data_IF_661820204662
#
_entry.id   IF_661820204662
#
_cell.length_a   1.000
_cell.length_b   1.000
_cell.length_c   1.000
_cell.angle_alpha   90.00
_cell.angle_beta   90.00
_cell.angle_gamma   90.00
#
_symmetry.space_group_name_H-M   'P 1'
#
loop_
_entity.id
_entity.type
_entity.pdbx_description
1 polymer ?
#
# COMPACT_ATOMS: atom_id res chain seq x y z
N UNK A 1 -8.48 7.45 0.87
CA UNK A 1 -9.00 6.04 1.74
C UNK A 1 -7.76 5.12 2.33
N UNK A 2 -7.88 4.64 3.67
CA UNK A 2 -7.07 3.37 3.75
C UNK A 2 -6.79 2.50 2.59
N UNK A 3 -5.54 1.72 2.12
CA UNK A 3 -5.69 0.76 1.46
C UNK A 3 -5.86 -0.14 1.73
N UNK A 4 -7.00 -1.60 1.03
CA UNK A 4 -7.36 -2.88 1.19
C UNK A 4 -6.13 -3.71 2.47
N UNK A 5 -4.87 -3.63 1.47
CA UNK A 5 -3.63 -4.37 1.78
C UNK A 5 -3.41 -3.84 3.59
N UNK A 6 -3.79 -2.81 4.14
CA UNK A 6 -3.20 -2.17 5.27
C UNK A 6 -4.57 -2.79 6.21
N UNK A 7 -5.80 -2.58 6.19
CA UNK A 7 -6.53 -3.41 6.90
C UNK A 7 -5.98 -4.70 6.83
N UNK A 8 -5.84 -5.28 6.13
CA UNK A 8 -5.70 -7.14 6.04
C UNK A 8 -5.00 -7.15 6.72
N UNK A 9 -3.42 -6.53 7.11
CA UNK A 9 -2.35 -6.64 7.96
C UNK A 9 -2.94 -6.10 8.69
N UNK A 10 -3.34 -5.26 9.38
CA UNK A 10 -4.11 -4.86 10.38
C UNK A 10 -4.87 -5.89 11.65
N UNK A 11 -5.86 -6.87 10.60
CA UNK A 11 -6.51 -8.07 10.73
C UNK A 11 -5.69 -9.17 11.41
N UNK A 12 -4.44 -8.70 11.17
CA UNK A 12 -3.23 -10.12 11.34
C UNK A 12 -2.32 -9.44 12.39
N UNK A 13 -2.50 -8.71 12.91
CA UNK A 13 -1.25 -8.14 14.02
C UNK A 13 -1.71 -8.84 15.61
N UNK A 14 -0.97 -9.30 15.67
CA UNK A 14 -1.24 -9.89 17.27
C UNK A 14 -1.55 -9.43 18.31
N UNK A 15 -1.22 -8.22 17.96
CA UNK A 15 -1.87 -7.12 19.59
C UNK A 15 -3.62 -6.81 19.85
N UNK A 16 -4.48 -7.20 18.66
CA UNK A 16 -5.75 -7.14 18.68
C UNK A 16 -6.76 -8.29 19.30
N UNK A 17 -6.26 -9.04 19.79
CA UNK A 17 -6.96 -9.64 20.84
C UNK A 17 -7.99 -10.94 20.08
N UNK A 18 -8.35 -10.22 18.77
CA UNK A 18 -9.43 -10.79 17.77
C UNK A 18 -8.47 -11.58 16.92
N UNK A 19 -9.25 -13.52 17.04
CA UNK A 19 -8.16 -14.24 16.38
C UNK A 19 -9.03 -14.23 15.16
N UNK A 20 -8.82 -13.55 14.18
CA UNK A 20 -9.78 -13.45 12.69
C UNK A 20 -9.18 -15.13 12.46
N UNK A 21 -8.46 -15.49 12.18
CA UNK A 21 -8.80 -17.06 11.65
C UNK A 21 -9.93 -17.80 12.72
N UNK A 22 -10.55 -17.32 13.57
CA UNK A 22 -11.68 -18.22 13.79
C UNK A 22 -12.72 -17.73 13.08
N UNK A 23 -12.75 -16.77 12.54
CA UNK A 23 -13.89 -15.66 11.94
C UNK A 23 -13.63 -16.31 9.89
N UNK A 24 -12.66 -16.72 10.04
CA UNK A 24 -11.63 -16.97 8.86
C UNK A 24 -10.90 -17.65 8.40
N UNK A 25 -11.63 -19.16 8.60
CA UNK A 25 -10.27 -19.97 8.73
C UNK A 25 -9.42 -20.08 7.62
N UNK A 26 -10.29 -19.76 5.83
CA UNK A 26 -9.85 -19.50 4.49
C UNK A 26 -9.40 -17.87 4.59
N UNK A 27 -7.90 -17.62 4.04
CA UNK A 27 -7.60 -16.98 4.32
C UNK A 27 -8.33 -15.99 2.91
N UNK A 28 -8.28 -16.79 1.63
CA UNK A 28 -8.82 -16.35 0.20
C UNK A 28 -10.23 -15.97 0.26
N UNK A 29 -11.28 -16.42 0.98
CA UNK A 29 -12.79 -15.63 1.61
C UNK A 29 -12.13 -14.39 2.38
N UNK A 30 -11.25 -14.66 3.43
CA UNK A 30 -11.59 -12.78 3.86
C UNK A 30 -11.17 -11.90 2.58
N UNK A 31 -10.47 -12.24 1.95
CA UNK A 31 -9.35 -11.34 0.70
C UNK A 31 -10.41 -11.01 0.28
N UNK A 32 -11.18 -11.97 -0.64
CA UNK A 32 -12.90 -11.42 -1.46
C UNK A 32 -13.61 -10.83 -0.80
N UNK A 33 -13.64 -10.84 0.55
CA UNK A 33 -15.12 -10.43 1.45
C UNK A 33 -14.34 -8.54 1.44
N UNK A 34 -12.95 -8.17 1.56
CA UNK A 34 -12.45 -6.83 2.03
C UNK A 34 -12.78 -7.02 0.33
N UNK A 35 -12.40 -7.41 -0.39
CA UNK A 35 -12.09 -6.66 -2.09
C UNK A 35 -14.07 -6.26 -2.36
N UNK A 36 -14.46 -7.26 -2.31
CA UNK A 36 -15.99 -6.59 -2.29
C UNK A 36 -16.58 -5.26 -1.46
N UNK A 37 -16.52 -5.63 -0.13
CA UNK A 37 -16.16 -4.19 0.49
C UNK A 37 -15.91 -2.84 0.24
N UNK A 38 -14.71 -2.97 -0.50
CA UNK A 38 -14.30 -1.91 -1.09
C UNK A 38 -14.75 -1.54 -2.15
N UNK A 39 -15.17 -2.44 -2.99
CA UNK A 39 -15.96 -2.21 -4.59
C UNK A 39 -17.34 -1.34 -3.59
N UNK A 40 -17.62 -2.10 -2.91
CA UNK A 40 -18.85 -1.40 -2.63
C UNK A 40 -18.75 0.19 -2.27
N UNK A 41 -17.72 0.53 -1.83
CA UNK A 41 -17.23 2.19 -1.21
C UNK A 41 -16.59 2.65 -2.38
N UNK A 42 -16.06 2.41 -3.20
CA UNK A 42 -16.03 3.58 -4.40
C UNK A 42 -17.07 3.45 -5.16
N UNK A 43 -17.84 2.14 -5.42
CA UNK A 43 -19.47 2.53 -6.26
C UNK A 43 -19.89 3.78 -5.79
N UNK A 44 -19.86 3.46 -3.96
CA UNK A 44 -21.04 4.82 -3.47
C UNK A 44 -19.97 5.91 -3.58
N UNK A 45 -18.72 6.28 -3.57
CA UNK A 45 -18.16 7.54 -3.27
C UNK A 45 -17.80 7.84 -5.08
N UNK A 46 -18.30 6.94 -5.98
CA UNK A 46 -18.35 7.26 -7.39
C UNK A 46 -19.88 7.58 -7.80
N UNK A 47 -20.92 7.11 -7.05
CA UNK A 47 -22.28 7.18 -7.09
C UNK A 47 -22.77 8.96 -6.55
N UNK A 48 -21.57 8.95 -5.33
CA UNK A 48 -22.21 10.46 -4.62
C UNK A 48 -20.92 11.82 -5.49
N UNK A 49 -20.55 11.42 -6.88
CA UNK A 49 -19.87 12.13 -7.47
C UNK A 49 -18.67 12.71 -7.60
N UNK A 50 -17.82 11.89 -6.46
CA UNK A 50 -16.23 11.60 -6.89
C UNK A 50 -15.67 10.64 -7.96
N UNK A 51 -14.48 11.42 -8.40
CA UNK A 51 -13.93 11.15 -9.75
C UNK A 51 -12.26 11.04 -9.68
N UNK A 52 -11.85 11.21 -8.69
CA UNK A 52 -10.50 10.74 -7.93
C UNK A 52 -10.87 9.83 -6.69
N UNK A 53 -9.87 8.73 -6.34
CA UNK A 53 -9.99 8.06 -5.45
C UNK A 53 -8.48 7.88 -4.97
N UNK A 54 -7.86 7.92 -3.98
CA UNK A 54 -6.27 7.50 -2.93
C UNK A 54 -6.47 6.40 -2.39
N UNK A 55 -5.88 5.74 -2.83
CA UNK A 55 -5.40 4.55 -1.71
C UNK A 55 -3.50 5.48 -0.54
N UNK A 56 -4.62 5.36 0.91
CA UNK A 56 -3.19 5.37 1.79
C UNK A 56 -2.82 4.25 1.89
N UNK A 57 -1.54 3.75 1.75
CA UNK A 57 -0.86 2.57 1.63
C UNK A 57 0.10 2.40 2.61
N UNK A 58 0.16 2.42 4.18
CA UNK A 58 1.48 2.39 4.21
C UNK A 58 2.19 0.69 4.43
N UNK A 59 1.48 -0.37 3.75
CA UNK A 59 1.99 -1.46 4.11
C UNK A 59 3.13 -1.95 3.10
N UNK A 60 3.28 -1.19 2.09
CA UNK A 60 4.48 -1.26 1.03
C UNK A 60 5.55 -0.35 1.55
N UNK A 61 5.55 0.88 2.54
CA UNK A 61 6.73 1.77 3.15
C UNK A 61 7.21 0.56 4.05
N UNK A 62 6.42 -0.37 4.99
CA UNK A 62 6.84 -1.42 5.56
C UNK A 62 7.71 -2.75 5.22
N UNK A 63 7.04 -2.70 4.36
CA UNK A 63 7.77 -3.71 3.32
C UNK A 63 9.15 -3.02 3.01
N UNK A 64 9.51 -1.66 2.69
CA UNK A 64 10.99 -1.38 2.19
C UNK A 64 11.99 -1.22 3.09
N UNK A 65 11.66 -0.93 4.86
CA UNK A 65 12.10 -1.28 5.99
C UNK A 65 12.80 -2.35 5.94
N UNK A 66 13.96 -2.39 6.25
CA UNK A 66 14.78 -3.46 6.79
C UNK A 66 14.87 -3.92 8.02
N UNK A 67 14.65 -3.08 9.44
CA UNK A 67 14.98 -3.67 10.45
C UNK A 67 13.27 -3.95 10.52
N UNK A 68 12.57 -2.79 10.61
CA UNK A 68 11.37 -3.56 10.50
C UNK A 68 10.87 -5.02 9.71
N UNK A 69 11.25 -5.23 8.61
CA UNK A 69 10.92 -6.43 8.22
C UNK A 69 11.81 -7.32 8.91
N UNK A 70 12.97 -7.92 9.02
CA UNK A 70 14.04 -8.47 10.41
C UNK A 70 13.25 -8.60 11.27
N UNK A 71 13.08 -7.57 11.86
CA UNK A 71 12.45 -7.53 13.47
C UNK A 71 11.27 -8.52 13.68
N UNK A 72 10.27 -8.45 12.79
CA UNK A 72 9.04 -9.24 12.33
C UNK A 72 9.09 -10.48 12.02
N UNK A 73 10.37 -10.91 11.25
CA UNK A 73 10.45 -12.57 10.94
C UNK A 73 10.55 -13.43 11.69
N UNK A 74 9.51 -13.47 13.53
CA UNK A 74 9.66 -14.24 13.50
C UNK A 74 9.34 -16.07 12.49
N UNK A 75 8.55 -15.78 11.32
CA UNK A 75 8.01 -16.98 11.70
C UNK A 75 8.92 -16.86 9.37
N UNK A 76 10.52 -17.46 10.05
CA UNK A 76 11.01 -17.40 8.06
C UNK A 76 10.55 -17.92 6.91
N UNK A 77 8.98 -18.22 7.45
CA UNK A 77 8.27 -19.01 6.30
C UNK A 77 7.44 -17.41 5.23
N UNK A 78 7.70 -16.66 6.13
CA UNK A 78 7.30 -15.28 5.65
C UNK A 78 7.67 -14.82 4.41
N UNK A 79 8.04 -14.35 3.54
CA UNK A 79 8.94 -13.29 2.43
C UNK A 79 8.49 -12.06 2.17
N UNK A 80 8.47 -11.22 1.76
CA UNK A 80 9.07 -10.03 1.02
C UNK A 80 7.84 -10.25 0.14
N UNK A 81 8.19 -10.62 -0.71
CA UNK A 81 7.87 -11.42 -2.45
C UNK A 81 6.04 -11.88 -1.89
N UNK A 82 6.26 -13.12 -0.75
CA UNK A 82 4.68 -13.32 -0.31
C UNK A 82 3.81 -12.65 0.30
N UNK A 83 4.53 -11.98 0.76
CA UNK A 83 3.47 -10.55 1.60
C UNK A 83 2.89 -9.92 0.45
N UNK A 84 3.90 -8.82 -0.23
CA UNK A 84 3.23 -8.12 -1.22
C UNK A 84 2.83 -8.45 -2.47
N UNK A 85 2.99 -9.91 -2.98
CA UNK A 85 1.97 -10.54 -3.58
C UNK A 85 0.38 -10.62 -3.34
N UNK A 86 0.05 -10.78 -2.00
CA UNK A 86 -1.11 -10.61 -1.35
C UNK A 86 -1.53 -9.39 -1.30
N UNK A 87 -0.97 -8.40 -1.08
CA UNK A 87 -1.33 -6.97 -0.62
C UNK A 87 -1.97 -7.11 -2.04
N UNK A 88 -0.56 -6.74 -2.77
CA UNK A 88 -1.19 -6.22 -4.40
C UNK A 88 -2.76 -7.00 -4.98
N UNK A 89 -2.31 -8.47 -5.04
CA UNK A 89 -3.74 -9.22 -5.01
C UNK A 89 -4.90 -8.46 -4.90
N UNK A 90 -5.19 -8.08 -3.37
CA UNK A 90 -5.81 -7.29 -2.38
C UNK A 90 -6.18 -6.72 -3.11
N UNK A 91 -5.70 -5.55 -3.25
CA UNK A 91 -5.62 -4.33 -3.91
C UNK A 91 -6.49 -4.05 -5.07
N UNK A 92 -5.65 -5.03 -6.14
CA UNK A 92 -6.09 -5.21 -7.67
C UNK A 92 -7.57 -5.32 -7.65
N UNK A 93 -8.10 -6.94 -6.87
CA UNK A 93 -9.15 -7.34 -6.65
C UNK A 93 -10.03 -6.14 -5.74
N UNK A 94 -10.13 -5.14 -5.37
CA UNK A 94 -10.79 -3.93 -4.89
C UNK A 94 -11.14 -3.29 -5.79
N UNK A 95 -10.41 -2.91 -6.95
CA UNK A 95 -10.56 -1.76 -8.31
C UNK A 95 -10.98 -2.70 -9.43
N UNK A 96 -11.07 -3.72 -8.89
CA UNK A 96 -12.08 -4.68 -10.19
C UNK A 96 -13.45 -4.03 -10.82
N UNK A 97 -13.75 -3.41 -11.90
CA UNK A 97 -14.84 -2.93 -12.49
C UNK A 97 -15.18 -1.39 -11.96
N UNK A 98 -14.01 -0.77 -11.46
CA UNK A 98 -13.98 0.43 -10.87
C UNK A 98 -14.64 1.00 -12.46
N UNK A 99 -14.95 2.09 -12.43
CA UNK A 99 -15.48 2.98 -13.87
C UNK A 99 -14.44 3.66 -14.43
N UNK A 100 -14.24 3.74 -15.90
CA UNK A 100 -13.01 3.97 -16.29
C UNK A 100 -12.87 5.23 -16.37
N UNK A 101 -13.46 6.74 -15.89
CA UNK A 101 -13.37 7.96 -16.25
C UNK A 101 -12.76 8.45 -14.23
N UNK A 102 -12.96 7.17 -13.31
CA UNK A 102 -12.80 7.13 -12.30
C UNK A 102 -10.96 7.44 -11.93
N UNK A 103 -10.39 8.27 -11.77
CA UNK A 103 -8.63 8.38 -11.58
C UNK A 103 -8.50 7.73 -10.72
N UNK A 104 -7.78 6.70 -9.80
CA UNK A 104 -7.61 5.79 -8.99
C UNK A 104 -5.91 5.92 -8.84
N UNK A 105 -5.90 6.23 -7.76
CA UNK A 105 -4.14 6.35 -7.28
C UNK A 105 -3.80 5.93 -5.81
N UNK A 106 -2.38 5.49 -5.87
CA UNK A 106 -1.80 5.18 -4.57
C UNK A 106 -1.18 6.06 -3.99
N UNK A 107 -0.72 6.18 -2.54
CA UNK A 107 0.20 7.12 -2.12
C UNK A 107 0.86 5.79 -0.66
N UNK A 108 1.77 5.79 -1.45
CA UNK A 108 2.92 4.96 -0.32
C UNK A 108 3.67 5.80 1.04
N UNK A 109 2.80 5.52 1.63
CA UNK A 109 2.95 6.07 3.18
C UNK A 109 4.07 5.83 3.80
N UNK A 110 4.93 6.28 4.80
CA UNK A 110 6.02 6.01 5.86
C UNK A 110 5.86 6.79 6.64
N UNK A 111 4.54 6.58 7.25
CA UNK A 111 4.17 7.26 8.45
C UNK A 111 4.22 8.60 9.07
N UNK A 112 3.45 9.80 9.23
CA UNK A 112 3.96 10.91 9.55
C UNK A 112 2.55 11.17 11.22
N UNK A 113 3.31 11.08 12.17
CA UNK A 113 3.43 11.59 13.37
C UNK A 113 4.30 12.52 14.32
N UNK A 114 4.20 13.67 14.61
CA UNK A 114 4.88 14.16 15.30
C UNK A 114 5.80 14.51 14.91
N UNK A 115 6.28 15.15 12.96
CA UNK A 115 7.23 14.90 12.48
C UNK A 115 8.66 13.67 12.57
N UNK A 116 7.78 12.59 12.94
CA UNK A 116 8.46 11.80 12.51
C UNK A 116 8.05 10.19 11.97
N UNK A 117 8.78 9.23 11.16
CA UNK A 117 8.27 8.87 10.30
C UNK A 117 8.04 6.82 11.21
N UNK A 118 7.20 5.82 10.16
CA UNK A 118 7.19 4.62 10.88
C UNK A 118 8.31 3.51 10.53
N UNK A 119 8.79 3.93 8.98
CA UNK A 119 9.44 3.14 7.95
C UNK A 119 10.20 4.34 7.14
N UNK A 120 11.33 3.00 6.98
CA UNK A 120 12.45 3.68 6.12
C UNK A 120 13.18 2.77 4.73
N UNK A 121 13.66 3.25 3.73
CA UNK A 121 14.31 2.33 3.03
C UNK A 121 13.84 2.78 1.25
N UNK A 122 14.69 2.36 0.52
CA UNK A 122 14.37 2.79 -0.71
C UNK A 122 13.14 1.72 -1.30
N UNK A 123 13.05 2.15 -2.67
CA UNK A 123 11.45 1.15 -2.84
C UNK A 123 11.92 -0.04 -3.52
N UNK A 124 13.27 -0.78 -4.17
CA UNK A 124 13.53 -1.51 -4.60
C UNK A 124 13.02 -2.67 -4.05
N UNK A 125 12.82 -3.30 -3.03
CA UNK A 125 12.20 -4.54 -2.45
C UNK A 125 10.60 -4.48 -3.21
N UNK A 126 9.88 -3.58 -3.13
CA UNK A 126 8.76 -3.87 -3.98
C UNK A 126 8.20 -3.31 -5.33
N UNK A 127 9.17 -2.73 -5.83
CA UNK A 127 8.88 -1.51 -7.12
C UNK A 127 8.96 -2.63 -7.85
N UNK A 128 9.40 -3.83 -8.30
CA UNK A 128 9.27 -4.76 -9.28
C UNK A 128 7.52 -5.49 -9.35
N UNK A 129 6.87 -5.59 -8.04
CA UNK A 129 5.57 -5.83 -7.93
C UNK A 129 4.60 -4.53 -7.56
N UNK A 130 4.88 -3.60 -6.95
CA UNK A 130 3.52 -2.58 -6.82
C UNK A 130 3.81 -1.38 -7.98
N UNK A 131 5.09 -1.36 -8.73
CA UNK A 131 5.05 -0.41 -10.00
C UNK A 131 4.50 -0.72 -11.24
N UNK A 132 5.20 -2.53 -11.36
CA UNK A 132 4.73 -2.69 -12.45
C UNK A 132 3.36 -3.46 -12.73
N UNK A 133 2.36 -3.49 -11.00
CA UNK A 133 1.64 -4.36 -11.61
C UNK A 133 0.50 -3.88 -10.52
N UNK A 134 0.21 -3.03 -10.17
CA UNK A 134 -0.87 -2.23 -9.80
C UNK A 134 -1.54 -2.01 -10.22
N UNK A 135 -3.00 -2.23 -10.17
CA UNK A 135 -3.87 -1.13 -11.47
C UNK A 135 -4.38 0.11 -11.19
N UNK A 136 -3.32 1.00 -10.76
CA UNK A 136 -3.72 1.97 -10.61
C UNK A 136 -3.21 3.61 -11.83
N UNK A 137 -3.25 4.34 -12.00
CA UNK A 137 -3.57 5.35 -12.22
C UNK A 137 -2.08 6.21 -12.09
N UNK A 138 -1.70 6.97 -11.16
CA UNK A 138 -0.53 7.13 -10.59
C UNK A 138 -0.19 6.66 -9.39
N UNK A 139 0.96 6.76 -8.90
CA UNK A 139 1.62 6.69 -7.52
C UNK A 139 2.27 8.30 -7.05
N UNK A 140 1.74 8.09 -5.77
CA UNK A 140 2.27 9.94 -4.87
C UNK A 140 3.23 8.97 -3.72
N UNK A 141 5.02 9.09 -4.36
CA UNK A 141 5.69 8.28 -3.95
C UNK A 141 7.08 9.93 -2.48
N UNK A 142 7.15 9.46 -1.37
CA UNK A 142 7.93 10.35 -0.66
C UNK A 142 9.55 10.09 -0.96
N UNK A 143 9.99 11.23 -1.57
CA UNK A 143 11.47 11.29 -2.27
C UNK A 143 12.08 12.44 -1.34
N UNK A 144 11.54 12.59 0.08
CA UNK A 144 11.77 13.83 0.78
C UNK A 144 13.23 13.97 1.38
N UNK A 145 13.64 12.78 2.02
CA UNK A 145 14.83 12.92 2.40
C UNK A 145 15.83 11.39 2.05
N UNK A 146 16.93 10.99 2.42
CA UNK A 146 17.25 10.17 2.53
C UNK A 146 17.35 8.56 2.81
N UNK A 147 16.20 8.73 3.72
CA UNK A 147 15.47 7.67 4.24
C UNK A 147 14.45 6.85 2.85
N UNK A 148 14.26 7.70 1.82
CA UNK A 148 13.35 7.16 0.88
C UNK A 148 14.53 6.46 -0.44
N UNK A 149 15.58 6.56 -0.36
CA UNK A 149 16.51 6.02 -1.11
C UNK A 149 16.48 6.78 -2.29
N UNK A 150 17.13 6.18 -3.63
CA UNK A 150 17.42 6.84 -4.94
C UNK A 150 15.80 6.57 -5.68
N UNK A 151 16.23 7.35 -7.01
CA UNK A 151 14.88 7.08 -8.02
C UNK A 151 15.14 6.01 -8.93
N UNK A 152 16.33 5.22 -8.95
CA UNK A 152 16.38 3.62 -9.70
C UNK A 152 15.04 3.10 -9.96
N UNK A 153 14.51 2.54 -8.91
CA UNK A 153 13.63 1.53 -8.57
C UNK A 153 12.26 1.95 -9.30
N UNK A 154 12.48 3.82 -9.62
CA UNK A 154 10.91 3.97 -10.71
C UNK A 154 11.37 3.61 -12.05
N UNK A 155 12.43 2.96 -12.75
CA UNK A 155 12.32 2.47 -13.72
C UNK A 155 11.34 1.14 -14.10
N UNK A 156 10.69 0.73 -12.65
CA UNK A 156 9.45 -0.19 -12.64
C UNK A 156 8.43 0.07 -13.08
N UNK A 157 8.15 1.63 -12.82
CA UNK A 157 6.49 2.12 -13.50
C UNK A 157 6.38 1.73 -14.58
N UNK A 158 4.97 1.04 -14.65
CA UNK A 158 4.72 1.09 -16.17
C UNK A 158 4.39 2.46 -17.42
N UNK A 159 4.59 2.61 -18.33
CA UNK A 159 4.81 3.46 -19.46
C UNK A 159 3.41 4.29 -19.31
N UNK A 160 2.19 3.29 -18.90
CA UNK A 160 1.25 4.14 -18.91
C UNK A 160 0.54 4.80 -17.24
N UNK A 161 1.32 4.73 -16.44
CA UNK A 161 1.02 5.43 -15.20
C UNK A 161 1.97 6.64 -14.84
N UNK A 162 1.77 7.28 -13.95
CA UNK A 162 2.22 8.99 -13.64
C UNK A 162 3.14 8.62 -12.00
N UNK A 163 4.06 9.53 -11.64
CA UNK A 163 4.45 9.51 -10.53
C UNK A 163 4.46 10.76 -10.35
N UNK A 164 4.07 11.24 -9.12
CA UNK A 164 3.87 12.37 -8.23
C UNK A 164 5.39 11.99 -7.43
N UNK A 165 6.48 12.62 -7.33
CA UNK A 165 7.20 12.58 -6.40
C UNK A 165 7.38 13.63 -5.44
N UNK A 166 6.90 13.68 -4.63
CA UNK A 166 6.85 14.01 -2.68
C UNK A 166 8.58 14.42 -2.76
N UNK A 167 8.83 15.64 -2.73
CA UNK A 167 10.63 16.49 -2.56
C UNK A 167 10.81 17.14 -1.70
N UNK A 168 9.64 17.50 -0.95
CA UNK A 168 9.82 18.33 -0.11
C UNK A 168 9.48 17.31 1.53
N UNK A 169 10.12 17.91 2.53
CA UNK A 169 10.05 17.20 3.69
C UNK A 169 8.73 17.67 4.47
N UNK A 170 7.59 17.37 5.62
CA UNK A 170 6.98 17.65 6.06
C UNK A 170 7.47 17.66 7.78
N UNK A 171 8.94 17.00 7.58
CA UNK A 171 9.13 16.28 8.90
C UNK A 171 9.83 17.61 9.78
N UNK A 172 10.86 18.46 8.53
CA UNK A 172 11.32 19.64 9.56
C UNK A 172 10.96 20.98 8.49
N UNK A 173 11.48 22.14 9.46
CA UNK A 173 10.89 23.28 8.26
C UNK A 173 11.83 24.01 7.61
N UNK A 174 12.85 23.47 7.82
CA UNK A 174 14.14 23.54 6.50
C UNK A 174 14.04 23.30 5.13
N UNK A 175 14.01 24.44 4.07
CA UNK A 175 14.24 23.58 2.64
C UNK A 175 15.43 23.00 1.96
#
# INVERSE_FOLDING_TARGET
IPAPSQFLAELFREDNGITTRSFYPDLEELIQDIAAAYRQVIKDLYDAGCRNIQFDDCTWGMCCDHDYWTGRQKDKSVTIEGETAKYLRLNNLALEGRPHDLAFTTHVCRGNYNSTWAASGGYEPIAPILFAKENVDAYYLEFDDDRSGGFEPLREVSPNKKVVLGLITSKRPEL
#
